data_IF_902768866374
#
_entry.id   IF_902768866374
#
_cell.length_a   1.000
_cell.length_b   1.000
_cell.length_c   1.000
_cell.angle_alpha   90.00
_cell.angle_beta   90.00
_cell.angle_gamma   90.00
#
_symmetry.space_group_name_H-M   'P 1'
#
loop_
_entity.id
_entity.type
_entity.pdbx_description
1 polymer ?
#
# COMPACT_ATOMS: atom_id res chain seq x y z
N UNK A 1 7.27 6.91 1.61
CA UNK A 1 5.63 6.14 1.85
C UNK A 1 5.90 4.86 0.89
N UNK A 2 6.35 4.88 -0.38
CA UNK A 2 5.90 3.41 -1.42
C UNK A 2 6.67 2.50 -0.70
N UNK A 3 7.84 2.81 -0.39
CA UNK A 3 8.90 1.39 -0.05
C UNK A 3 7.96 1.03 1.57
N UNK A 4 7.66 1.73 2.56
CA UNK A 4 6.89 1.45 3.42
C UNK A 4 5.57 0.43 3.31
N UNK A 5 4.59 1.04 2.42
CA UNK A 5 3.04 0.47 1.84
C UNK A 5 3.71 -1.23 1.09
N UNK A 6 5.22 -0.96 0.29
CA UNK A 6 5.50 -2.45 -0.15
C UNK A 6 5.36 -3.34 0.76
N UNK A 7 6.77 -2.81 1.91
CA UNK A 7 6.29 -3.73 3.18
C UNK A 7 5.50 -4.21 4.31
N UNK A 8 4.28 -3.24 4.34
CA UNK A 8 3.35 -3.72 4.54
C UNK A 8 2.67 -4.33 4.02
N UNK A 9 2.65 -4.69 3.05
CA UNK A 9 1.47 -5.46 1.91
C UNK A 9 2.46 -6.76 1.65
N UNK A 10 3.74 -7.00 1.87
CA UNK A 10 4.49 -7.66 1.67
C UNK A 10 4.05 -9.23 3.07
N UNK A 11 4.58 -8.28 4.19
CA UNK A 11 3.98 -8.89 5.48
C UNK A 11 2.63 -9.05 5.22
N UNK A 12 1.65 -8.73 5.07
CA UNK A 12 -0.10 -9.30 4.88
C UNK A 12 -0.08 -10.25 3.99
N UNK A 13 0.41 -10.62 2.84
CA UNK A 13 0.44 -11.41 1.99
C UNK A 13 1.39 -12.49 1.83
N UNK A 14 2.10 -12.25 2.72
CA UNK A 14 2.93 -13.61 2.96
C UNK A 14 4.05 -13.72 2.20
N UNK A 15 4.42 -12.58 0.94
CA UNK A 15 4.77 -12.61 -0.25
C UNK A 15 6.03 -11.59 0.01
N UNK A 16 7.16 -11.41 -1.15
CA UNK A 16 8.21 -10.41 -0.72
C UNK A 16 7.99 -8.91 -1.42
N UNK A 17 8.75 -8.46 -1.05
CA UNK A 17 8.33 -6.97 -1.38
C UNK A 17 8.26 -6.45 -2.67
N UNK A 18 9.24 -7.32 -3.35
CA UNK A 18 10.34 -7.09 -4.61
C UNK A 18 8.77 -7.85 -5.74
N UNK A 19 7.76 -8.28 -5.28
CA UNK A 19 6.62 -9.12 -5.59
C UNK A 19 5.25 -8.10 -5.73
N UNK A 20 5.49 -7.00 -4.90
CA UNK A 20 4.30 -5.75 -4.60
C UNK A 20 4.55 -4.69 -5.60
N UNK A 21 3.62 -4.98 -6.31
CA UNK A 21 3.27 -3.48 -7.32
C UNK A 21 2.66 -2.39 -6.98
N UNK A 22 3.37 -1.19 -6.89
CA UNK A 22 2.14 0.07 -6.81
C UNK A 22 1.61 0.58 -8.44
N UNK A 23 0.44 0.68 -8.24
CA UNK A 23 -0.48 0.90 -9.38
C UNK A 23 -0.90 2.71 -9.26
N UNK A 24 -0.89 3.03 -8.23
CA UNK A 24 -1.20 4.49 -7.88
C UNK A 24 -1.45 4.96 -6.83
N UNK A 25 -1.32 6.68 -6.98
CA UNK A 25 -0.55 7.50 -5.58
C UNK A 25 -2.22 8.42 -5.79
N UNK A 26 -2.88 8.36 -4.70
CA UNK A 26 -3.68 9.71 -4.66
C UNK A 26 -3.85 10.31 -3.23
N UNK A 27 -4.09 11.73 -3.06
CA UNK A 27 -4.77 12.66 -2.13
C UNK A 27 -6.67 12.38 -2.02
N UNK A 28 -6.12 11.53 -0.74
CA UNK A 28 -7.84 11.86 -0.58
C UNK A 28 -8.22 12.55 1.08
N UNK A 29 -8.88 13.67 1.13
CA UNK A 29 -9.32 14.02 2.24
C UNK A 29 -8.17 14.90 3.22
N UNK A 30 -7.17 14.75 3.07
CA UNK A 30 -5.71 14.95 3.75
C UNK A 30 -5.33 14.21 3.92
N UNK A 31 -5.59 12.82 3.58
CA UNK A 31 -4.95 11.05 3.84
C UNK A 31 -4.02 11.29 2.44
N UNK A 32 -3.13 10.34 2.40
CA UNK A 32 -2.48 9.90 0.94
C UNK A 32 -2.71 8.10 1.11
N UNK A 33 -3.47 8.45 -0.29
CA UNK A 33 -3.56 6.54 -0.82
C UNK A 33 -2.73 5.95 -1.60
N UNK A 34 -2.17 4.68 -1.24
CA UNK A 34 -1.16 3.84 -2.26
C UNK A 34 -2.02 3.01 -2.65
N UNK A 35 -2.28 2.75 -4.01
CA UNK A 35 -3.06 1.57 -4.52
C UNK A 35 -1.94 0.41 -5.07
N UNK A 36 -1.70 -0.69 -4.58
CA UNK A 36 -0.66 -1.64 -5.31
C UNK A 36 -2.21 -3.21 -4.99
N UNK A 37 -1.17 -4.30 -6.19
CA UNK A 37 -1.17 -5.62 -6.43
C UNK A 37 -0.24 -6.40 -5.60
N UNK A 38 -0.66 -7.53 -5.32
CA UNK A 38 0.23 -8.48 -5.30
C UNK A 38 0.52 -9.75 -6.75
N UNK A 39 1.64 -10.44 -6.94
CA UNK A 39 1.89 -11.16 -7.99
C UNK A 39 0.54 -12.22 -8.30
N UNK A 40 -0.20 -12.52 -6.97
CA UNK A 40 -1.52 -13.24 -7.02
C UNK A 40 -2.83 -12.22 -7.96
N UNK A 41 -2.58 -11.04 -8.18
CA UNK A 41 -3.75 -9.85 -8.21
C UNK A 41 -4.61 -9.76 -7.44
N UNK A 42 -4.14 -9.62 -6.19
CA UNK A 42 -5.35 -9.40 -4.55
C UNK A 42 -4.67 -7.59 -4.81
N UNK A 43 -5.61 -7.05 -4.86
CA UNK A 43 -5.61 -5.57 -4.72
C UNK A 43 -5.89 -5.02 -3.60
N UNK A 44 -5.01 -4.05 -3.01
CA UNK A 44 -5.16 -3.30 -1.61
C UNK A 44 -5.03 -1.95 -1.98
N UNK A 45 -4.60 -1.23 -0.69
CA UNK A 45 -4.36 0.20 -0.45
C UNK A 45 -3.83 0.57 0.94
N UNK A 46 -2.84 1.25 0.72
CA UNK A 46 -2.35 1.88 1.77
C UNK A 46 -2.79 3.12 2.35
N UNK A 47 -2.91 3.44 3.66
CA UNK A 47 -3.61 4.75 3.50
C UNK A 47 -2.36 5.34 4.63
N UNK A 48 -1.85 6.59 4.50
CA UNK A 48 -0.95 7.12 5.48
C UNK A 48 -1.62 8.62 5.70
N UNK A 49 -1.06 9.30 6.61
CA UNK A 49 -1.98 10.99 7.09
C UNK A 49 -1.24 11.99 6.11
N UNK A 50 -1.68 12.97 6.22
CA UNK A 50 -0.58 14.13 5.98
C UNK A 50 0.41 14.86 6.31
N UNK A 51 1.06 13.93 6.91
CA UNK A 51 2.13 13.57 7.58
C UNK A 51 3.19 12.39 6.83
N UNK A 52 2.79 12.08 6.02
CA UNK A 52 3.25 10.90 5.43
C UNK A 52 3.38 9.28 6.43
N UNK A 53 3.26 9.48 7.60
CA UNK A 53 2.77 8.51 8.45
C UNK A 53 1.99 7.10 8.28
N UNK A 54 2.05 6.05 8.18
CA UNK A 54 1.43 4.81 7.76
C UNK A 54 0.04 4.82 9.07
N UNK A 55 -0.69 4.41 8.30
CA UNK A 55 -2.17 4.58 9.47
C UNK A 55 -2.71 3.03 8.53
N UNK A 56 -2.66 2.19 7.92
CA UNK A 56 -3.77 0.70 7.79
C UNK A 56 -2.95 0.65 6.50
N UNK A 57 -3.82 -0.65 6.22
CA UNK A 57 -3.75 -1.34 4.73
C UNK A 57 -4.71 -2.48 4.75
N UNK A 58 -5.62 -1.42 4.02
CA UNK A 58 -7.05 -2.80 3.49
C UNK A 58 -6.74 -3.63 2.61
N UNK A 59 -7.71 -4.52 2.23
CA UNK A 59 -8.07 -5.17 0.80
C UNK A 59 -9.12 -4.54 -0.01
N UNK A 60 -8.80 -4.68 -1.07
CA UNK A 60 -9.61 -4.35 -1.77
C UNK A 60 -10.31 -4.96 -3.26
#
# INVERSE_FOLDING_TARGET
MEALCKAQAAQRYNTGAQKIAVTGFEQFQGSYEMRGNTFRKESFVCSFDADGQFLHLSMR
#
